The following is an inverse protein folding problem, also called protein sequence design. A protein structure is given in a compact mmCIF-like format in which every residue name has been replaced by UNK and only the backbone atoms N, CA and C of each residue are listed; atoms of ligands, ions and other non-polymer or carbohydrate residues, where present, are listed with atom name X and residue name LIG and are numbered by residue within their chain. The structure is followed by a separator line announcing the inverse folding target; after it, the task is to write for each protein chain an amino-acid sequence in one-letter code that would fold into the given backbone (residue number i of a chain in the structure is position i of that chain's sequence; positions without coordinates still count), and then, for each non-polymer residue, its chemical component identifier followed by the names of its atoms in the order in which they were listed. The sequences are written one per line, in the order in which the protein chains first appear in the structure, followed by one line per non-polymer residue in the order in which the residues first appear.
data_IF_126360232798
#
_entry.id   IF_126360232798
#
_cell.length_a   1.000
_cell.length_b   1.000
_cell.length_c   1.000
_cell.angle_alpha   90.00
_cell.angle_beta   90.00
_cell.angle_gamma   90.00
#
_symmetry.space_group_name_H-M   'P 1'
#
loop_
_entity.id
_entity.type
_entity.pdbx_description
1 polymer ?
#
# COMPACT_ATOMS: atom_id res chain seq x y z
N UNK A 1 -37.18 -58.87 -30.37
CA UNK A 1 -37.17 -57.86 -31.65
C UNK A 1 -36.64 -56.72 -31.00
N UNK A 2 -35.40 -56.50 -31.79
CA UNK A 2 -34.47 -55.07 -31.50
C UNK A 2 -34.83 -54.18 -32.22
N UNK A 3 -34.88 -53.08 -31.65
CA UNK A 3 -35.36 -51.55 -32.03
C UNK A 3 -33.84 -50.92 -32.40
N UNK A 4 -33.78 -50.41 -33.43
CA UNK A 4 -32.63 -49.91 -33.89
C UNK A 4 -32.24 -48.41 -32.94
N UNK A 5 -31.49 -48.09 -32.54
CA UNK A 5 -30.94 -46.80 -31.72
C UNK A 5 -30.44 -45.27 -33.00
N UNK A 6 -31.29 -44.54 -32.63
CA UNK A 6 -30.76 -43.20 -33.38
C UNK A 6 -29.52 -43.20 -33.58
N UNK A 7 -28.63 -42.89 -34.43
CA UNK A 7 -27.48 -42.24 -34.74
C UNK A 7 -27.54 -40.55 -34.04
N UNK A 8 -26.90 -40.38 -32.74
CA UNK A 8 -26.71 -38.50 -32.84
C UNK A 8 -25.57 -38.60 -33.60
N UNK A 9 -25.36 -38.06 -34.53
CA UNK A 9 -24.09 -37.00 -35.72
C UNK A 9 -23.73 -36.23 -34.79
N UNK A 10 -22.63 -36.19 -33.71
CA UNK A 10 -22.20 -35.18 -33.42
C UNK A 10 -21.76 -33.90 -34.02
N UNK A 11 -22.06 -32.57 -33.97
CA UNK A 11 -21.66 -31.55 -34.36
C UNK A 11 -20.31 -31.29 -33.69
N UNK A 12 -19.62 -31.20 -34.32
CA UNK A 12 -18.27 -30.78 -33.89
C UNK A 12 -18.46 -29.25 -33.45
N UNK A 13 -18.21 -29.36 -32.05
CA UNK A 13 -17.56 -27.93 -31.34
C UNK A 13 -16.31 -27.78 -31.25
N UNK A 14 -15.87 -27.13 -32.58
CA UNK A 14 -14.46 -26.65 -32.92
C UNK A 14 -14.57 -25.11 -32.33
N UNK A 15 -15.24 -24.76 -31.30
CA UNK A 15 -15.19 -23.54 -31.24
C UNK A 15 -13.97 -23.21 -30.31
N UNK A 16 -12.86 -23.46 -30.60
CA UNK A 16 -12.07 -22.61 -29.88
C UNK A 16 -12.14 -21.56 -29.44
N UNK A 17 -12.44 -21.17 -28.30
CA UNK A 17 -12.57 -19.51 -27.29
C UNK A 17 -11.06 -19.04 -27.84
N UNK A 18 -10.58 -18.64 -28.35
CA UNK A 18 -9.51 -18.01 -28.42
C UNK A 18 -10.15 -17.03 -27.25
N UNK A 19 -9.14 -17.21 -25.84
CA UNK A 19 -8.98 -16.67 -24.89
C UNK A 19 -8.09 -15.11 -25.54
N UNK A 20 -8.84 -14.64 -26.07
CA UNK A 20 -8.44 -13.17 -26.64
C UNK A 20 -7.60 -12.39 -24.88
N UNK A 21 -6.51 -12.71 -24.81
CA UNK A 21 -5.49 -12.09 -23.84
C UNK A 21 -5.27 -10.55 -23.59
N UNK A 22 -6.50 -10.35 -23.29
CA UNK A 22 -7.21 -9.19 -22.68
C UNK A 22 -5.73 -8.64 -22.24
N UNK A 23 -4.91 -7.70 -23.14
CA UNK A 23 -3.60 -6.87 -22.49
C UNK A 23 -4.10 -6.00 -21.44
N UNK A 24 -3.36 -6.05 -20.30
CA UNK A 24 -3.68 -5.38 -18.68
C UNK A 24 -3.37 -4.10 -19.37
N UNK A 25 -4.08 -3.40 -19.33
CA UNK A 25 -4.13 -1.91 -19.51
C UNK A 25 -4.02 -1.69 -18.51
N UNK A 26 -2.98 -0.95 -17.72
CA UNK A 26 -2.84 -0.07 -16.80
C UNK A 26 -3.94 0.39 -16.12
N UNK A 27 -4.60 -0.49 -14.72
CA UNK A 27 -5.81 0.41 -14.51
C UNK A 27 -5.47 1.85 -14.30
N UNK A 28 -6.16 2.60 -14.31
CA UNK A 28 -6.12 3.90 -14.32
C UNK A 28 -6.87 4.85 -13.39
N UNK A 29 -7.25 5.83 -12.63
CA UNK A 29 -7.86 6.07 -11.46
C UNK A 29 -9.10 6.38 -12.36
N UNK A 30 -9.85 6.94 -13.41
CA UNK A 30 -10.89 6.68 -13.79
C UNK A 30 -11.57 5.84 -14.37
N UNK A 31 -10.73 4.73 -13.98
CA UNK A 31 -11.07 2.86 -14.01
C UNK A 31 -12.15 3.31 -12.71
N UNK A 32 -11.19 3.31 -11.63
CA UNK A 32 -11.75 2.95 -10.51
C UNK A 32 -12.79 3.75 -9.81
N UNK A 33 -12.74 5.36 -10.43
CA UNK A 33 -13.80 6.09 -10.03
C UNK A 33 -14.97 5.68 -10.76
N UNK A 34 -14.79 5.67 -11.93
CA UNK A 34 -15.79 5.27 -13.10
C UNK A 34 -16.55 3.70 -12.75
N UNK A 35 -15.87 2.41 -12.12
CA UNK A 35 -16.50 1.19 -12.02
C UNK A 35 -16.13 1.06 -10.36
N UNK A 36 -17.36 0.57 -9.67
CA UNK A 36 -17.46 0.21 -8.37
C UNK A 36 -16.72 -0.91 -7.97
N UNK A 37 -16.28 -1.96 -9.02
CA UNK A 37 -15.42 -3.38 -8.74
C UNK A 37 -14.84 -2.98 -9.71
N UNK A 38 -13.45 -3.23 -9.73
CA UNK A 38 -12.21 -2.98 -10.22
C UNK A 38 -11.63 -3.85 -9.57
N UNK A 39 -11.11 -5.08 -10.04
CA UNK A 39 -9.63 -5.73 -9.31
C UNK A 39 -9.08 -4.86 -9.52
N UNK A 40 -8.06 -4.73 -8.41
CA UNK A 40 -6.44 -4.28 -8.44
C UNK A 40 -5.43 -5.70 -8.72
N UNK A 41 -4.35 -5.20 -9.63
CA UNK A 41 -3.83 -6.17 -9.93
C UNK A 41 -2.71 -6.25 -8.88
N UNK A 42 -2.27 -7.68 -8.72
CA UNK A 42 -1.38 -7.85 -7.49
C UNK A 42 -0.02 -6.81 -7.64
N UNK A 43 0.68 -6.76 -9.06
CA UNK A 43 1.82 -5.76 -9.28
C UNK A 43 0.74 -4.52 -9.29
N UNK A 44 1.45 -3.86 -9.04
CA UNK A 44 1.06 -2.31 -9.64
C UNK A 44 2.15 -1.44 -10.45
N UNK A 45 2.19 -0.70 -11.23
CA UNK A 45 3.56 -0.01 -12.63
C UNK A 45 3.27 1.51 -11.77
N UNK A 46 4.32 1.89 -11.21
CA UNK A 46 4.23 3.33 -10.82
C UNK A 46 5.12 3.91 -10.08
N UNK A 47 5.05 5.30 -9.26
CA UNK A 47 5.78 6.09 -8.48
C UNK A 47 4.86 5.58 -7.56
N UNK A 48 5.60 6.14 -6.08
CA UNK A 48 4.74 6.16 -4.70
C UNK A 48 3.49 6.83 -5.05
N UNK A 49 3.46 8.24 -5.30
CA UNK A 49 2.27 9.08 -5.36
C UNK A 49 1.04 8.16 -6.70
N UNK A 50 1.48 7.80 -7.39
CA UNK A 50 0.51 6.81 -9.03
C UNK A 50 0.00 6.07 -7.84
N UNK A 51 0.82 4.89 -7.52
CA UNK A 51 0.66 3.42 -6.83
C UNK A 51 -0.61 3.95 -5.33
N UNK A 52 0.08 4.80 -4.17
CA UNK A 52 -1.02 5.47 -3.38
C UNK A 52 -2.38 5.36 -4.03
N UNK A 53 -2.43 6.87 -4.89
CA UNK A 53 -3.53 7.43 -4.92
C UNK A 53 -4.48 5.95 -5.72
N UNK A 54 -4.34 5.01 -6.62
CA UNK A 54 -4.79 4.03 -7.11
C UNK A 54 -5.50 3.09 -5.78
N UNK A 55 -4.67 3.01 -4.87
CA UNK A 55 -5.13 1.92 -3.49
C UNK A 55 -5.98 2.56 -2.25
N UNK A 56 -5.79 3.85 -2.42
CA UNK A 56 -5.99 4.94 -1.25
C UNK A 56 -7.59 4.59 -2.12
N UNK A 57 -8.23 5.03 -3.22
CA UNK A 57 -9.48 5.37 -4.13
C UNK A 57 -10.52 4.13 -4.43
N UNK A 58 -9.12 3.08 -4.15
CA UNK A 58 -9.94 1.31 -4.22
C UNK A 58 -10.84 1.20 -2.67
N UNK A 59 -9.54 1.49 -1.84
CA UNK A 59 -10.00 0.62 -0.57
C UNK A 59 -10.59 1.67 0.08
N UNK A 60 -10.66 2.73 0.33
CA UNK A 60 -11.04 4.14 1.00
C UNK A 60 -11.80 5.01 0.00
N UNK A 61 -12.79 4.44 -0.67
CA UNK A 61 -13.49 5.94 -1.02
C UNK A 61 -14.08 7.04 -0.32
N UNK A 62 -14.38 8.31 -1.43
CA UNK A 62 -14.80 9.55 -0.50
C UNK A 62 -16.01 9.02 -0.24
N UNK A 63 -16.51 9.52 0.55
CA UNK A 63 -15.98 10.45 2.10
C UNK A 63 -15.18 9.66 2.77
N UNK A 64 -14.34 10.05 3.41
CA UNK A 64 -12.81 9.04 4.70
C UNK A 64 -12.50 10.32 5.56
N UNK A 65 -12.36 9.75 6.20
CA UNK A 65 -11.85 10.82 7.35
C UNK A 65 -10.37 9.86 7.98
N UNK A 66 -9.19 10.31 7.10
CA UNK A 66 -7.98 9.09 6.99
C UNK A 66 -7.03 10.33 8.06
N UNK A 67 -6.13 9.34 8.70
CA UNK A 67 -5.04 9.43 9.81
C UNK A 67 -4.12 9.56 8.75
N UNK A 68 -3.29 10.01 8.24
CA UNK A 68 -1.44 9.89 8.13
C UNK A 68 -0.85 9.82 9.03
N UNK A 69 -0.38 8.96 9.61
CA UNK A 69 0.27 8.70 11.01
C UNK A 69 2.27 8.99 10.83
N UNK A 70 2.45 9.35 9.41
CA UNK A 70 3.84 9.44 8.88
C UNK A 70 3.89 10.26 7.83
N UNK A 71 3.11 11.10 7.70
CA UNK A 71 2.79 12.47 6.70
C UNK A 71 4.00 12.77 6.18
N UNK A 72 5.37 13.06 6.35
CA UNK A 72 6.51 13.68 6.05
C UNK A 72 6.35 15.22 5.85
N UNK A 73 7.78 15.80 5.71
CA UNK A 73 7.22 17.28 5.36
C UNK A 73 6.58 17.64 4.11
N UNK A 74 6.40 16.74 2.91
CA UNK A 74 6.33 16.93 1.77
C UNK A 74 5.22 16.59 1.35
N UNK A 75 4.49 15.43 1.89
CA UNK A 75 3.51 14.71 2.03
C UNK A 75 3.35 14.16 0.61
N UNK A 76 4.77 13.22 0.01
CA UNK A 76 4.95 12.70 -0.98
C UNK A 76 3.75 11.35 -2.04
N UNK A 77 3.15 11.22 -0.92
CA UNK A 77 2.30 10.40 -1.42
C UNK A 77 0.84 10.67 -1.92
N UNK A 78 0.28 12.40 -1.37
CA UNK A 78 -0.12 12.37 -1.80
C UNK A 78 -0.56 13.64 -2.78
N UNK A 79 1.20 14.02 -3.13
CA UNK A 79 0.98 14.26 -4.51
C UNK A 79 0.04 14.80 -5.59
N UNK A 80 -0.58 13.29 -6.17
CA UNK A 80 -1.54 12.98 -7.29
C UNK A 80 -2.94 13.29 -6.87
N UNK A 81 -3.10 13.35 -5.59
CA UNK A 81 -4.22 13.75 -4.57
C UNK A 81 -4.78 14.78 -4.16
N UNK A 82 -3.52 16.10 -4.35
CA UNK A 82 -3.59 16.82 -3.63
C UNK A 82 -4.41 18.06 -4.53
N UNK A 83 -4.49 18.18 -5.85
CA UNK A 83 -5.45 18.75 -6.76
C UNK A 83 -7.36 18.70 -6.36
N UNK A 84 -7.12 17.10 -6.25
CA UNK A 84 -8.24 16.69 -6.02
C UNK A 84 -9.02 17.44 -4.83
N UNK A 85 -7.83 17.25 -3.92
CA UNK A 85 -8.84 17.44 -2.47
C UNK A 85 -9.10 19.26 -2.75
N UNK A 86 -8.49 19.85 -3.28
CA UNK A 86 -8.67 21.33 -3.77
C UNK A 86 -9.91 21.38 -4.18
N UNK A 87 -10.04 20.42 -5.50
CA UNK A 87 -11.54 20.85 -6.10
C UNK A 87 -12.98 19.79 -5.60
N UNK A 88 -12.53 19.81 -4.40
CA UNK A 88 -13.51 18.71 -3.59
C UNK A 88 -13.87 17.46 -3.14
N UNK A 89 -12.52 16.73 -3.30
CA UNK A 89 -12.27 15.26 -2.62
C UNK A 89 -12.73 15.12 -2.01
N UNK A 90 -13.82 14.50 -1.17
CA UNK A 90 -14.31 14.36 0.36
C UNK A 90 -13.58 13.25 1.07
N UNK A 91 -11.81 13.54 0.96
CA UNK A 91 -10.97 13.22 1.84
C UNK A 91 -10.85 14.82 3.38
N UNK A 92 -10.72 13.64 4.55
CA UNK A 92 -11.06 14.82 5.71
C UNK A 92 -9.52 14.14 5.93
N UNK A 93 -8.28 14.75 6.00
CA UNK A 93 -7.12 14.05 5.97
C UNK A 93 -6.14 14.74 7.25
N UNK A 94 -5.73 14.18 8.37
CA UNK A 94 -5.33 14.44 9.54
C UNK A 94 -3.89 14.05 9.08
N UNK A 95 -2.98 15.22 8.92
CA UNK A 95 -1.69 14.92 8.94
C UNK A 95 -0.62 14.72 10.32
N UNK A 96 -0.49 13.72 10.56
CA UNK A 96 0.40 13.48 11.47
C UNK A 96 1.60 13.16 11.64
N UNK A 97 3.12 13.42 12.37
CA UNK A 97 4.40 13.34 12.59
C UNK A 97 4.79 13.05 13.53
N UNK A 98 6.02 12.66 14.20
CA UNK A 98 6.65 12.74 15.53
C UNK A 98 7.53 14.15 15.31
N UNK A 99 7.71 14.90 14.28
CA UNK A 99 8.38 16.39 14.28
C UNK A 99 7.26 17.35 13.89
N UNK A 100 7.53 18.49 14.07
CA UNK A 100 6.42 19.58 14.20
C UNK A 100 6.43 20.20 12.85
N UNK A 101 5.82 18.68 11.60
CA UNK A 101 4.78 19.18 10.28
C UNK A 101 3.97 18.51 10.60
N UNK A 102 2.83 18.91 9.48
CA UNK A 102 1.64 18.23 9.33
C UNK A 102 0.85 19.15 10.64
N UNK A 103 -0.28 18.62 10.81
CA UNK A 103 -1.74 19.26 11.61
C UNK A 103 -1.13 18.62 13.39
N UNK A 104 -0.58 17.44 13.22
CA UNK A 104 -0.47 16.95 15.02
C UNK A 104 1.05 16.38 14.94
N UNK A 105 1.71 17.00 15.71
CA UNK A 105 2.93 16.44 16.25
C UNK A 105 2.49 15.20 17.48
N UNK A 106 3.09 14.16 17.05
CA UNK A 106 3.02 12.82 17.87
C UNK A 106 3.30 11.58 17.47
N UNK A 107 3.42 10.84 19.08
CA UNK A 107 4.18 9.64 18.79
C UNK A 107 3.20 8.55 17.74
N UNK A 108 3.89 7.83 17.05
CA UNK A 108 2.55 6.85 16.59
C UNK A 108 2.16 5.37 17.71
N UNK A 109 3.28 5.83 18.09
CA UNK A 109 3.06 4.63 19.39
C UNK A 109 1.93 4.80 20.19
N UNK A 110 1.32 6.40 20.46
CA UNK A 110 -0.12 6.51 21.44
C UNK A 110 -0.58 7.64 20.52
N UNK A 111 -1.12 7.51 19.51
CA UNK A 111 -1.80 8.13 19.12
C UNK A 111 -3.09 8.98 19.79
N UNK A 112 -3.18 10.45 19.63
CA UNK A 112 -3.77 11.68 20.74
C UNK A 112 -4.79 11.81 20.34
N UNK A 113 -5.94 10.17 19.82
CA UNK A 113 -7.13 10.36 18.88
C UNK A 113 -8.00 9.50 19.87
N UNK A 114 -9.61 9.75 19.88
CA UNK A 114 -10.69 8.93 20.09
C UNK A 114 -10.48 7.54 19.58
N UNK A 115 -11.41 6.72 20.06
CA UNK A 115 -11.68 5.26 19.68
C UNK A 115 -12.25 5.45 18.35
N UNK A 116 -12.53 4.50 17.27
CA UNK A 116 -13.35 4.15 16.44
C UNK A 116 -13.23 5.89 15.54
N UNK A 117 -12.41 6.86 15.04
CA UNK A 117 -12.30 7.98 14.40
C UNK A 117 -12.29 8.50 12.99
N UNK A 118 -11.25 7.39 12.79
CA UNK A 118 -10.99 7.09 11.39
C UNK A 118 -11.30 5.61 10.63
N UNK A 119 -11.63 6.50 9.19
CA UNK A 119 -11.62 5.51 8.07
C UNK A 119 -10.62 4.69 8.21
N UNK A 120 -9.59 5.65 7.51
CA UNK A 120 -8.17 4.79 7.81
C UNK A 120 -6.90 5.45 8.73
N UNK A 121 -6.10 4.91 8.19
CA UNK A 121 -4.89 5.03 9.34
C UNK A 121 -3.55 4.36 8.07
N UNK A 122 -2.68 5.34 7.58
CA UNK A 122 -1.84 5.73 6.77
C UNK A 122 -0.49 5.39 7.39
N UNK A 123 0.34 4.38 7.12
CA UNK A 123 1.48 4.33 7.96
C UNK A 123 2.81 3.74 6.81
N UNK A 124 3.73 4.88 6.21
CA UNK A 124 4.58 4.84 5.57
C UNK A 124 6.54 5.02 6.45
N UNK A 125 6.40 4.26 7.38
CA UNK A 125 7.72 4.12 8.29
C UNK A 125 9.01 4.35 8.06
N UNK A 126 9.85 4.86 8.34
CA UNK A 126 11.57 4.94 8.08
C UNK A 126 11.79 3.31 8.36
N UNK A 127 12.16 2.90 7.03
CA UNK A 127 13.03 1.45 6.60
C UNK A 127 13.91 1.00 6.45
N UNK A 128 14.93 2.08 6.63
CA UNK A 128 16.23 2.33 6.15
C UNK A 128 17.15 3.01 6.73
N UNK A 129 18.33 2.82 7.46
CA UNK A 129 19.30 3.88 8.29
C UNK A 129 20.21 4.54 7.08
N UNK A 130 20.32 3.87 6.22
CA UNK A 130 21.38 3.94 4.80
C UNK A 130 20.36 4.84 3.82
N UNK A 131 20.63 6.14 3.33
CA UNK A 131 20.55 6.39 2.38
C UNK A 131 20.98 5.74 1.01
N UNK A 132 19.82 5.07 0.48
CA UNK A 132 20.42 3.97 -0.78
C UNK A 132 21.15 4.80 -1.69
N UNK A 133 22.69 4.59 -1.98
CA UNK A 133 23.78 5.07 -2.72
C UNK A 133 23.08 5.33 -3.94
N UNK A 134 23.44 6.60 -4.53
CA UNK A 134 22.65 7.38 -5.78
C UNK A 134 22.99 7.03 -7.17
N UNK A 135 22.05 6.51 -7.72
CA UNK A 135 22.32 7.13 -9.08
C UNK A 135 21.63 9.06 -8.95
N UNK A 136 22.67 9.16 -10.56
CA UNK A 136 22.50 10.81 -10.85
C UNK A 136 21.13 11.33 -10.48
N UNK A 137 20.93 12.40 -10.01
CA UNK A 137 19.69 13.03 -10.86
C UNK A 137 18.30 13.20 -9.75
N UNK A 138 18.67 12.40 -8.32
CA UNK A 138 17.25 12.03 -7.61
C UNK A 138 17.67 12.34 -5.82
N UNK A 139 16.77 12.84 -5.61
CA UNK A 139 16.73 13.51 -4.10
C UNK A 139 17.23 12.41 -3.18
N UNK A 140 18.64 12.86 -2.71
CA UNK A 140 18.44 12.09 -1.22
C UNK A 140 17.26 12.79 0.02
N UNK A 141 16.83 11.78 0.60
CA UNK A 141 15.73 12.08 1.49
C UNK A 141 16.83 12.39 3.10
N UNK A 142 16.88 13.06 3.49
CA UNK A 142 17.81 13.22 4.58
C UNK A 142 16.69 13.34 6.16
N UNK A 143 17.48 12.26 6.46
CA UNK A 143 16.82 11.66 8.10
C UNK A 143 15.45 12.95 8.41
N UNK A 144 15.95 14.10 8.50
CA UNK A 144 14.95 15.09 9.30
C UNK A 144 14.03 15.23 8.01
N UNK A 145 13.97 15.20 6.63
CA UNK A 145 12.70 14.74 6.02
C UNK A 145 11.97 13.35 6.47
N UNK A 146 12.13 12.43 6.56
CA UNK A 146 11.44 11.34 7.08
C UNK A 146 11.05 11.37 8.76
N UNK A 147 9.90 10.51 8.96
CA UNK A 147 9.10 10.41 10.05
C UNK A 147 10.32 10.23 11.42
N UNK A 148 10.00 10.88 12.68
CA UNK A 148 11.03 10.86 13.89
C UNK A 148 11.89 11.65 13.22
N UNK A 149 12.50 12.36 14.74
CA UNK A 149 14.06 13.15 14.41
C UNK A 149 14.45 11.97 14.82
N UNK A 150 15.69 11.90 13.62
CA UNK A 150 17.21 11.10 13.63
C UNK A 150 17.08 9.54 13.72
N UNK A 151 17.38 9.14 12.32
CA UNK A 151 17.73 7.79 12.21
C UNK A 151 17.06 6.86 13.02
N UNK A 152 15.92 6.78 13.23
CA UNK A 152 14.98 5.71 14.37
C UNK A 152 14.36 5.22 12.77
N UNK A 153 15.04 3.93 12.88
CA UNK A 153 13.91 2.63 11.88
C UNK A 153 12.99 2.15 12.50
N UNK A 154 12.23 1.68 11.93
CA UNK A 154 11.44 0.33 12.12
C UNK A 154 11.91 -0.15 13.00
N UNK A 155 10.99 -0.81 14.12
CA UNK A 155 11.54 -1.96 15.06
C UNK A 155 10.01 -2.43 15.26
N UNK A 156 10.36 -4.08 15.74
CA UNK A 156 9.21 -4.64 15.60
C UNK A 156 8.15 -4.04 17.05
N UNK A 157 8.70 -3.75 18.11
CA UNK A 157 7.75 -2.82 18.66
C UNK A 157 7.18 -2.22 18.28
N UNK A 158 7.64 -0.77 17.71
CA UNK A 158 7.34 0.25 17.25
C UNK A 158 5.55 -0.51 16.24
N UNK A 159 6.05 -1.48 15.47
CA UNK A 159 5.02 -2.08 14.33
C UNK A 159 4.23 -2.50 15.43
N UNK A 160 4.27 -3.45 16.35
CA UNK A 160 3.31 -4.17 17.74
C UNK A 160 2.26 -3.16 18.25
N UNK A 161 3.08 -1.75 18.26
CA UNK A 161 2.15 -0.55 19.05
C UNK A 161 1.02 0.27 18.06
N UNK A 162 1.86 0.05 16.55
CA UNK A 162 0.82 0.87 15.44
C UNK A 162 -0.16 -0.25 15.48
N UNK A 163 -0.01 -1.43 15.10
CA UNK A 163 -1.69 -2.23 15.23
C UNK A 163 -2.32 -1.86 16.34
N UNK A 164 -1.96 -1.98 17.20
CA UNK A 164 -2.59 -1.76 18.91
C UNK A 164 -3.07 -0.11 18.53
N UNK A 165 -2.71 1.02 18.53
CA UNK A 165 -3.19 2.53 18.24
C UNK A 165 -3.89 2.28 16.65
N UNK A 166 -3.63 1.80 15.73
CA UNK A 166 -4.38 1.89 14.48
C UNK A 166 -5.60 1.03 14.53
N UNK A 167 -5.26 -0.07 15.63
CA UNK A 167 -6.71 -0.65 15.60
C UNK A 167 -7.84 0.05 16.31
N UNK A 168 -7.43 0.60 17.54
CA UNK A 168 -8.44 1.49 18.48
C UNK A 168 -9.20 2.91 17.72
N UNK A 169 -7.94 3.04 16.97
CA UNK A 169 -8.44 4.72 16.39
C UNK A 169 -9.16 4.50 15.22
N UNK A 170 -8.92 3.23 14.51
CA UNK A 170 -9.99 2.76 12.89
C UNK A 170 -11.73 2.96 13.71
N UNK A 171 -12.48 3.35 12.77
CA UNK A 171 -14.23 2.39 12.94
C UNK A 171 -13.67 1.07 12.50
N UNK A 172 -14.70 0.39 13.34
CA UNK A 172 -15.12 -1.09 12.40
C UNK A 172 -15.11 -0.73 11.03
N UNK A 173 -14.15 -2.43 10.43
CA UNK A 173 -14.73 -1.93 8.71
C UNK A 173 -13.56 -1.28 8.31
N UNK A 174 -12.31 0.09 9.26
CA UNK A 174 -11.63 0.89 8.65
C UNK A 174 -10.32 -0.01 8.23
N UNK A 175 -9.09 0.63 7.29
CA UNK A 175 -8.92 0.14 7.07
C UNK A 175 -6.97 0.60 7.04
N UNK A 176 -6.22 0.15 7.66
CA UNK A 176 -4.27 0.36 7.40
C UNK A 176 -4.08 -0.14 6.37
N UNK A 177 -3.22 1.62 5.69
CA UNK A 177 -2.84 1.15 4.30
C UNK A 177 -1.12 1.41 4.75
N UNK A 178 -0.37 0.76 4.67
CA UNK A 178 1.24 0.46 4.65
C UNK A 178 2.16 -0.16 3.90
N UNK A 179 3.05 0.81 3.50
CA UNK A 179 4.10 1.08 2.74
C UNK A 179 5.37 0.06 3.45
N UNK A 180 5.96 -0.71 2.65
CA UNK A 180 7.35 -1.09 2.85
C UNK A 180 8.11 -1.19 1.59
N UNK A 181 9.35 -1.40 1.78
CA UNK A 181 10.45 -1.89 0.36
C UNK A 181 11.03 -2.89 1.49
N UNK A 182 11.96 -3.52 0.42
CA UNK A 182 12.87 -4.41 0.44
C UNK A 182 14.20 -3.49 0.96
N UNK A 183 14.46 -4.31 1.69
CA UNK A 183 15.59 -3.74 2.99
C UNK A 183 16.46 -5.08 3.31
N UNK A 184 17.70 -4.65 3.59
CA UNK A 184 18.43 -6.28 4.29
C UNK A 184 17.56 -6.68 5.52
N UNK A 185 17.15 -5.93 6.33
CA UNK A 185 16.25 -6.18 7.24
C UNK A 185 15.05 -7.36 6.89
N UNK A 186 14.57 -7.57 5.68
CA UNK A 186 13.40 -7.55 5.34
C UNK A 186 11.59 -7.30 6.08
N UNK A 187 12.01 -6.10 5.92
CA UNK A 187 10.66 -5.44 6.95
C UNK A 187 9.05 -6.12 6.73
N UNK A 188 8.95 -6.37 5.14
CA UNK A 188 7.43 -6.60 4.89
C UNK A 188 7.47 -8.11 5.08
N UNK A 189 7.93 -8.96 5.75
CA UNK A 189 8.11 -10.14 6.07
C UNK A 189 8.02 -10.34 7.46
N UNK A 190 8.46 -9.20 8.34
CA UNK A 190 8.83 -9.00 9.80
C UNK A 190 7.45 -8.72 10.00
N UNK A 191 6.70 -7.69 9.17
CA UNK A 191 5.30 -6.83 9.51
C UNK A 191 4.30 -8.50 9.15
N UNK A 192 4.40 -8.49 8.11
CA UNK A 192 3.29 -9.58 7.72
C UNK A 192 3.26 -10.80 8.90
N UNK A 193 4.52 -11.25 9.51
CA UNK A 193 4.47 -12.20 11.10
C UNK A 193 3.96 -11.56 12.12
N UNK A 194 4.01 -10.39 12.69
CA UNK A 194 3.37 -9.24 13.73
C UNK A 194 2.27 -9.39 13.40
N UNK A 195 1.73 -9.03 11.70
CA UNK A 195 0.69 -9.05 12.00
C UNK A 195 -0.45 -10.31 12.28
N UNK A 196 0.21 -11.37 12.03
CA UNK A 196 -0.37 -12.58 12.18
C UNK A 196 -0.32 -13.47 13.56
N UNK A 197 0.71 -12.60 14.37
CA UNK A 197 0.54 -12.92 15.67
C UNK A 197 -0.84 -12.01 16.78
N UNK A 198 -0.52 -10.96 15.89
CA UNK A 198 -1.73 -9.54 16.45
C UNK A 198 -2.97 -10.68 16.60
N UNK A 199 -3.48 -10.70 18.21
CA UNK A 199 -4.46 -11.03 18.40
C UNK A 199 -5.92 -10.53 18.17
N UNK A 200 -5.92 -9.41 17.87
CA UNK A 200 -7.07 -8.22 17.48
C UNK A 200 -7.67 -8.65 16.02
N UNK A 201 -8.67 -7.57 15.84
CA UNK A 201 -9.02 -8.04 15.22
C UNK A 201 -8.94 -7.29 13.01
N UNK A 202 -7.23 -7.09 13.55
CA UNK A 202 -6.92 -6.48 12.03
C UNK A 202 -6.76 -8.03 10.97
N UNK A 203 -7.04 -8.16 9.97
CA UNK A 203 -6.84 -8.61 8.79
C UNK A 203 -6.52 -7.91 7.89
N UNK A 204 -5.20 -9.60 7.22
CA UNK A 204 -5.10 -8.50 5.66
C UNK A 204 -5.74 -9.15 4.79
N UNK A 205 -7.01 -8.23 4.21
CA UNK A 205 -7.43 -7.55 3.27
C UNK A 205 -6.69 -8.10 1.78
N UNK A 206 -5.85 -7.19 1.53
CA UNK A 206 -4.86 -7.32 0.37
C UNK A 206 -3.60 -7.10 0.72
N UNK A 207 -2.60 -7.47 -0.36
CA UNK A 207 -1.09 -7.06 -0.87
C UNK A 207 -0.83 -6.64 -1.41
N UNK A 208 -0.36 -5.55 -2.00
CA UNK A 208 0.00 -5.31 -4.07
C UNK A 208 1.77 -4.81 -3.16
N UNK A 209 2.18 -5.82 -4.51
CA UNK A 209 3.66 -5.25 -4.86
C UNK A 209 3.90 -4.24 -5.83
N UNK A 210 4.51 -2.99 -5.65
CA UNK A 210 5.06 -1.89 -6.73
C UNK A 210 6.14 -2.50 -6.98
N UNK A 211 6.07 -2.00 -8.40
CA UNK A 211 7.32 -2.25 -9.54
C UNK A 211 7.17 -0.72 -9.79
N UNK A 212 8.99 -0.18 -9.71
CA UNK A 212 9.32 0.91 -10.31
C UNK A 212 9.69 1.25 -11.75
N UNK A 213 9.01 1.83 -12.38
CA UNK A 213 9.38 2.10 -14.12
C UNK A 213 11.04 2.39 -14.22
N UNK A 214 11.21 2.64 -13.39
CA UNK A 214 12.25 3.55 -13.81
C UNK A 214 13.64 2.58 -12.84
N UNK A 215 14.47 1.70 -13.66
CA UNK A 215 15.38 0.60 -12.87
C UNK A 215 16.62 1.36 -11.92
N UNK A 216 16.66 2.72 -11.62
CA UNK A 216 17.52 3.48 -10.96
C UNK A 216 17.55 3.44 -9.36
N UNK A 217 16.02 2.76 -9.14
CA UNK A 217 16.19 2.01 -7.51
C UNK A 217 17.05 0.60 -7.53
N UNK A 218 18.37 0.90 -7.39
CA UNK A 218 18.92 0.21 -6.30
C UNK A 218 19.20 -1.00 -6.02
N UNK A 219 19.37 -2.46 -6.95
CA UNK A 219 19.70 -3.62 -6.58
C UNK A 219 20.12 -3.63 -5.19
N UNK A 220 19.34 -4.16 -4.38
CA UNK A 220 19.92 -4.59 -3.14
C UNK A 220 20.98 -5.65 -2.80
N UNK A 221 22.43 -5.19 -2.77
CA UNK A 221 23.76 -6.05 -2.67
C UNK A 221 23.02 -6.81 -1.16
N UNK A 222 22.75 -7.90 -1.18
CA UNK A 222 22.71 -8.59 -0.30
C UNK A 222 24.23 -9.69 -0.27
N UNK A 223 25.15 -9.41 0.83
CA UNK A 223 26.62 -10.73 0.85
C UNK A 223 26.11 -11.81 -0.08
N UNK A 224 24.55 -12.71 0.23
CA UNK A 224 24.45 -13.98 -0.08
C UNK A 224 24.08 -14.16 -1.53
N UNK A 225 23.64 -13.14 -1.87
CA UNK A 225 23.00 -12.97 -3.63
C UNK A 225 23.76 -12.47 -4.74
N UNK A 226 24.42 -13.61 -5.51
CA UNK A 226 25.16 -13.25 -6.46
C UNK A 226 24.77 -12.19 -7.48
N UNK A 227 23.63 -12.00 -7.62
CA UNK A 227 22.45 -11.21 -9.05
C UNK A 227 21.83 -10.28 -8.14
N UNK A 228 22.41 -9.14 -8.24
CA UNK A 228 21.39 -7.82 -7.57
C UNK A 228 20.33 -7.68 -7.39
N UNK A 229 19.12 -8.19 -6.77
CA UNK A 229 18.06 -8.63 -6.97
C UNK A 229 17.27 -6.73 -7.17
N UNK A 230 16.01 -6.76 -7.79
CA UNK A 230 14.99 -5.61 -8.02
C UNK A 230 14.42 -5.11 -6.70
N UNK A 231 14.08 -3.96 -6.60
CA UNK A 231 13.81 -3.58 -5.14
C UNK A 231 12.17 -3.32 -5.08
N UNK A 232 11.20 -3.82 -4.88
CA UNK A 232 9.94 -3.63 -5.00
C UNK A 232 9.32 -3.21 -3.58
N UNK A 233 8.26 -1.69 -3.59
CA UNK A 233 7.50 -1.91 -2.63
C UNK A 233 5.92 -2.69 -2.26
N UNK A 234 6.04 -2.76 -0.68
CA UNK A 234 5.20 -3.39 -0.45
C UNK A 234 3.19 -2.93 0.01
N UNK A 235 2.64 -2.52 -0.62
CA UNK A 235 1.61 -2.00 0.18
C UNK A 235 0.51 -3.43 0.76
N UNK A 236 0.42 -2.82 2.14
CA UNK A 236 -0.38 -4.13 2.88
C UNK A 236 -1.60 -3.54 2.93
N UNK A 237 -3.10 -3.70 2.73
CA UNK A 237 -4.01 -3.68 3.24
C UNK A 237 -4.69 -4.26 4.21
N UNK A 238 -5.08 -4.14 5.30
CA UNK A 238 -5.50 -4.33 6.89
C UNK A 238 -6.91 -4.16 6.83
N UNK A 239 -7.71 -4.76 7.02
CA UNK A 239 -9.07 -4.90 7.81
C UNK A 239 -9.17 -4.70 8.96
N UNK A 240 -10.14 -3.55 9.53
CA UNK A 240 -10.23 -3.84 11.06
C UNK A 240 -12.13 -4.67 10.87
N UNK A 241 -11.88 -6.46 11.16
CA UNK A 241 -13.17 -6.33 11.10
C UNK A 241 -14.33 -6.58 12.33
#
# INVERSE_FOLDING_TARGET
MALPNPIHKGKDRTEQEEEEEIPLKPITKYDIMKKRWVRLPSVIEGDNADVFEIILLHYVPPPARILDTTCGKYKQFWKNLMPLLRMGLQYYVVWMDLRPVGHVQADLKQLPFKNNCFDAVIFDPPYTKKLLIEPPGHKIWKPDERYAMSGEIISEHMIRRHFIEANRVLKPGGVIITKLMDTDQLWHFKYYNLLQEYRGPLKLEALHIQYFKESWRLHIRTPRVKRPAEVHAYWFIIRKT
#
